data_IF_769330160184
#
_entry.id   IF_769330160184
#
_cell.length_a   1.000
_cell.length_b   1.000
_cell.length_c   1.000
_cell.angle_alpha   90.00
_cell.angle_beta   90.00
_cell.angle_gamma   90.00
#
_symmetry.space_group_name_H-M   'P 1'
#
loop_
_entity.id
_entity.type
_entity.pdbx_description
1 polymer ?
#
# COMPACT_ATOMS: atom_id res chain seq x y z
N UNK A 1 2.23 -6.63 -7.77
CA UNK A 1 2.07 -5.53 -8.94
C UNK A 1 3.36 -5.86 -9.55
N UNK A 2 3.45 -6.03 -10.99
CA UNK A 2 4.53 -5.64 -11.95
C UNK A 2 4.92 -4.61 -13.12
N UNK A 3 5.90 -4.07 -13.27
CA UNK A 3 5.75 -3.03 -14.09
C UNK A 3 7.24 -2.71 -14.52
N UNK A 4 7.87 -2.89 -15.87
CA UNK A 4 9.20 -2.14 -16.47
C UNK A 4 9.99 -3.48 -15.81
N UNK A 5 9.96 -4.75 -15.86
CA UNK A 5 10.33 -6.64 -15.57
C UNK A 5 10.92 -6.15 -13.47
N UNK A 6 9.76 -5.61 -13.12
CA UNK A 6 10.32 -5.56 -11.51
C UNK A 6 8.91 -6.22 -11.20
N UNK A 7 8.80 -6.91 -9.62
CA UNK A 7 7.93 -7.64 -8.95
C UNK A 7 7.72 -6.50 -7.93
N UNK A 8 6.61 -5.67 -7.39
CA UNK A 8 6.26 -4.76 -6.02
C UNK A 8 5.41 -5.93 -4.98
N UNK A 9 5.48 -5.95 -4.21
CA UNK A 9 4.56 -6.71 -2.98
C UNK A 9 5.22 -6.02 -1.40
N UNK A 10 3.84 -6.00 -1.10
CA UNK A 10 3.83 -5.65 0.57
C UNK A 10 4.42 -6.99 1.17
N UNK A 11 5.38 -6.98 1.91
CA UNK A 11 6.00 -7.76 2.76
C UNK A 11 5.99 -8.00 4.23
N UNK A 12 5.28 -8.97 4.76
CA UNK A 12 5.57 -8.77 6.47
C UNK A 12 7.41 -9.82 6.73
N UNK A 13 7.97 -9.05 7.27
CA UNK A 13 9.28 -9.81 7.45
C UNK A 13 8.88 -10.00 9.23
N UNK A 14 8.01 -10.11 9.71
CA UNK A 14 8.36 -10.59 11.14
C UNK A 14 8.54 -12.05 11.11
N UNK A 15 9.15 -12.47 12.67
CA UNK A 15 9.08 -14.13 12.80
C UNK A 15 8.23 -14.57 12.70
N UNK A 16 7.89 -16.03 11.78
CA UNK A 16 6.80 -16.48 11.06
C UNK A 16 6.33 -17.37 12.64
N UNK A 17 6.87 -17.41 13.94
CA UNK A 17 6.49 -17.85 14.90
C UNK A 17 5.84 -17.79 15.81
N UNK A 18 5.54 -15.78 15.28
CA UNK A 18 5.25 -14.73 16.32
C UNK A 18 3.69 -14.69 15.69
N UNK A 19 2.78 -15.78 15.17
CA UNK A 19 1.37 -15.67 14.61
C UNK A 19 0.51 -15.74 15.72
N UNK A 20 -0.39 -14.16 16.05
CA UNK A 20 -1.41 -14.62 17.10
C UNK A 20 -1.65 -13.08 18.02
N UNK A 21 -2.00 -12.98 18.37
CA UNK A 21 -2.16 -12.01 19.51
C UNK A 21 -1.05 -11.42 20.68
N UNK A 22 0.22 -11.47 19.80
CA UNK A 22 1.22 -10.86 20.84
C UNK A 22 1.91 -9.57 20.86
N UNK A 23 2.83 -8.83 21.80
CA UNK A 23 3.21 -7.60 21.98
C UNK A 23 4.46 -7.19 21.15
N UNK A 24 4.99 -7.96 20.30
CA UNK A 24 6.24 -7.81 19.30
C UNK A 24 5.83 -7.15 17.98
N UNK A 25 6.52 -6.11 17.80
CA UNK A 25 5.78 -5.34 16.03
C UNK A 25 5.98 -6.17 15.02
N UNK A 26 4.89 -6.07 13.95
CA UNK A 26 5.37 -6.91 13.19
C UNK A 26 6.01 -5.89 11.85
N UNK A 27 6.73 -6.65 10.99
CA UNK A 27 7.92 -5.78 10.64
C UNK A 27 7.28 -5.59 8.76
N UNK A 28 6.59 -4.60 8.49
CA UNK A 28 5.98 -4.45 7.16
C UNK A 28 6.76 -3.61 6.08
N UNK A 29 6.76 -4.14 4.45
CA UNK A 29 7.86 -3.54 4.11
C UNK A 29 7.07 -3.51 2.32
N UNK A 30 7.16 -2.41 1.71
CA UNK A 30 6.91 -2.43 0.19
C UNK A 30 8.14 -2.74 -0.24
N UNK A 31 8.32 -3.63 -1.04
CA UNK A 31 9.72 -4.48 -1.77
C UNK A 31 9.70 -4.28 -2.64
N UNK A 32 10.41 -4.12 -3.84
CA UNK A 32 11.12 -4.42 -5.48
C UNK A 32 11.79 -6.03 -5.39
N UNK A 33 11.51 -6.49 -6.48
CA UNK A 33 12.32 -7.64 -7.03
C UNK A 33 12.37 -7.25 -8.34
N UNK A 34 13.69 -8.28 -8.88
CA UNK A 34 13.83 -8.05 -10.67
C UNK A 34 12.72 -9.47 -11.00
N UNK A 35 11.89 -8.87 -11.50
CA UNK A 35 11.23 -9.99 -11.82
C UNK A 35 11.72 -11.22 -12.58
N UNK A 36 12.57 -11.39 -13.75
CA UNK A 36 13.06 -12.66 -14.00
C UNK A 36 13.78 -13.71 -12.93
N UNK A 37 14.40 -13.22 -11.88
CA UNK A 37 15.33 -13.87 -10.97
C UNK A 37 14.99 -13.83 -9.61
N UNK A 38 13.44 -12.55 -9.00
CA UNK A 38 13.32 -12.43 -7.65
C UNK A 38 14.43 -11.65 -6.93
N UNK A 39 15.65 -11.33 -7.40
CA UNK A 39 16.63 -10.44 -6.60
C UNK A 39 15.89 -8.67 -6.15
N UNK A 40 16.44 -8.71 -4.77
CA UNK A 40 16.02 -7.95 -3.64
C UNK A 40 16.25 -6.35 -4.57
N UNK A 41 15.73 -5.49 -5.19
CA UNK A 41 16.27 -4.24 -5.27
C UNK A 41 16.55 -3.17 -4.50
N UNK A 42 15.33 -2.97 -3.62
CA UNK A 42 15.09 -2.02 -3.01
C UNK A 42 14.01 -2.64 -1.44
N UNK A 43 14.16 -1.86 -0.70
CA UNK A 43 12.52 -1.85 0.17
C UNK A 43 12.31 -0.77 0.93
N UNK A 44 10.60 -0.11 1.16
CA UNK A 44 10.59 0.92 1.85
C UNK A 44 9.98 0.32 3.02
N UNK A 45 10.07 0.95 4.03
CA UNK A 45 9.34 0.60 5.43
C UNK A 45 7.70 1.26 5.07
N UNK A 46 6.77 0.18 5.65
CA UNK A 46 5.54 0.55 5.52
C UNK A 46 5.58 0.73 7.52
N UNK A 47 5.09 2.30 7.75
CA UNK A 47 4.95 1.83 9.23
C UNK A 47 3.09 1.77 9.56
N UNK A 48 2.74 1.19 10.79
CA UNK A 48 1.40 1.14 10.86
C UNK A 48 0.92 0.40 10.01
N UNK A 49 0.72 -1.14 9.93
CA UNK A 49 0.07 -1.91 9.20
C UNK A 49 -0.32 -3.50 9.66
N UNK A 50 -1.34 -3.89 8.92
CA UNK A 50 -1.34 -5.01 9.71
C UNK A 50 -2.76 -4.73 10.57
N UNK A 51 -2.95 -6.08 10.94
CA UNK A 51 -4.24 -6.38 11.78
C UNK A 51 -4.79 -5.18 13.08
N UNK A 52 -3.44 -5.01 13.43
CA UNK A 52 -3.86 -3.85 14.87
C UNK A 52 -3.98 -2.68 14.37
N UNK A 53 -4.05 -2.55 13.19
CA UNK A 53 -4.41 -1.13 12.30
C UNK A 53 -5.79 -0.99 12.20
N UNK A 54 -6.78 -1.80 11.87
CA UNK A 54 -7.91 -1.98 11.86
C UNK A 54 -8.43 -2.76 12.55
N UNK A 55 -8.32 -3.55 13.76
CA UNK A 55 -9.23 -4.58 14.66
C UNK A 55 -8.48 -5.09 15.62
N UNK A 56 -9.17 -4.91 16.60
CA UNK A 56 -8.44 -5.05 18.00
C UNK A 56 -7.66 -6.58 18.58
N UNK A 57 -8.54 -7.22 17.68
CA UNK A 57 -7.68 -8.53 17.90
C UNK A 57 -7.43 -9.39 16.65
N UNK A 58 -6.42 -9.92 16.68
CA UNK A 58 -5.81 -11.08 15.42
C UNK A 58 -6.75 -12.16 15.50
N UNK A 59 -7.73 -12.84 15.82
CA UNK A 59 -8.65 -13.52 15.67
C UNK A 59 -9.49 -13.36 14.44
N UNK A 60 -10.16 -13.97 13.48
CA UNK A 60 -11.50 -13.63 12.58
C UNK A 60 -12.58 -15.10 13.05
N UNK A 61 -13.58 -14.40 13.21
CA UNK A 61 -14.35 -15.89 13.12
C UNK A 61 -14.73 -16.06 11.92
N UNK A 62 -14.72 -15.43 10.66
CA UNK A 62 -15.06 -16.13 8.93
C UNK A 62 -13.60 -16.15 8.53
N UNK A 63 -13.04 -17.22 8.01
CA UNK A 63 -12.16 -16.54 6.48
C UNK A 63 -12.63 -15.82 5.49
N UNK A 64 -11.87 -14.53 5.75
CA UNK A 64 -11.95 -13.77 4.80
C UNK A 64 -11.46 -12.15 4.49
N UNK A 65 -10.97 -11.82 3.34
CA UNK A 65 -10.60 -11.06 3.12
C UNK A 65 -10.31 -9.48 3.89
N UNK A 66 -9.76 -9.71 5.23
CA UNK A 66 -10.06 -8.83 6.16
C UNK A 66 -8.53 -7.75 6.23
N UNK A 67 -8.69 -6.79 6.06
CA UNK A 67 -9.25 -5.70 5.49
C UNK A 67 -9.81 -5.86 3.93
N UNK A 68 -11.04 -5.70 3.55
CA UNK A 68 -11.32 -5.57 2.13
C UNK A 68 -10.62 -4.41 1.32
N UNK A 69 -9.96 -4.92 0.54
CA UNK A 69 -9.31 -4.21 -0.44
C UNK A 69 -7.61 -3.52 -0.60
N UNK A 70 -7.09 -4.72 0.69
CA UNK A 70 -6.04 -4.31 1.24
C UNK A 70 -4.80 -4.79 0.02
N UNK A 71 -5.26 -5.64 -0.85
CA UNK A 71 -4.59 -5.87 -2.14
C UNK A 71 -4.53 -5.04 -3.78
N UNK A 72 -5.93 -3.91 -2.62
CA UNK A 72 -5.74 -3.04 -4.31
C UNK A 72 -4.88 -0.98 -3.65
N UNK A 73 -4.32 -1.49 -2.80
CA UNK A 73 -3.56 -0.11 -2.42
C UNK A 73 -2.19 -0.06 -2.76
N UNK A 74 -1.94 -1.15 -3.66
CA UNK A 74 0.11 -1.05 -4.65
C UNK A 74 -0.88 -0.89 -5.77
N UNK A 75 -0.43 0.05 -6.64
CA UNK A 75 -0.91 0.00 -8.33
C UNK A 75 0.97 0.51 -8.74
N UNK A 76 0.93 0.18 -9.82
CA UNK A 76 2.64 -0.14 -10.84
C UNK A 76 2.12 0.96 -11.97
N UNK A 77 2.61 1.77 -12.80
CA UNK A 77 2.69 2.42 -13.58
C UNK A 77 3.99 2.80 -14.15
N UNK A 78 4.36 2.32 -15.31
CA UNK A 78 5.49 2.58 -15.66
C UNK A 78 7.08 2.64 -14.73
N UNK A 79 7.59 3.50 -14.59
CA UNK A 79 8.91 3.94 -13.74
C UNK A 79 8.02 4.26 -12.55
N UNK A 80 6.82 4.27 -11.89
CA UNK A 80 6.18 5.24 -11.42
C UNK A 80 5.49 3.79 -9.85
N UNK A 81 5.25 4.01 -9.08
CA UNK A 81 5.10 2.89 -8.33
C UNK A 81 3.69 4.03 -7.06
N UNK A 82 2.57 3.51 -6.62
CA UNK A 82 1.33 4.19 -6.11
C UNK A 82 1.34 3.28 -4.87
N UNK A 83 1.86 3.16 -3.58
CA UNK A 83 1.07 2.78 -2.48
C UNK A 83 0.40 3.69 -1.45
N UNK A 84 -0.20 3.08 -0.07
CA UNK A 84 0.18 3.85 0.95
C UNK A 84 0.74 2.95 2.04
N UNK A 85 1.19 3.77 2.35
CA UNK A 85 2.44 3.62 3.45
C UNK A 85 2.41 3.57 4.72
N UNK A 86 1.02 2.97 5.33
CA UNK A 86 0.47 2.72 6.15
C UNK A 86 -0.92 2.45 6.53
N UNK A 87 -1.37 2.05 6.67
CA UNK A 87 -3.12 1.54 6.99
C UNK A 87 -3.87 2.70 6.87
N UNK A 88 -3.86 4.07 7.46
CA UNK A 88 -4.81 4.95 7.60
C UNK A 88 -3.38 6.17 6.52
N UNK A 89 -2.29 6.01 6.57
CA UNK A 89 -1.50 6.73 5.70
C UNK A 89 -2.45 7.35 4.37
N UNK A 90 -1.86 8.82 3.68
CA UNK A 90 -1.91 8.83 2.41
C UNK A 90 -1.16 7.93 1.07
N UNK A 91 -1.67 8.23 -0.14
CA UNK A 91 -0.60 7.37 -1.04
C UNK A 91 -0.07 8.33 -1.44
N UNK A 92 1.28 7.83 -2.21
CA UNK A 92 2.68 7.76 -1.91
C UNK A 92 2.48 8.03 -3.53
N UNK A 93 3.70 8.59 -4.28
CA UNK A 93 4.34 8.10 -5.41
C UNK A 93 5.38 7.71 -5.06
N UNK A 94 6.28 6.51 -5.61
CA UNK A 94 7.30 6.14 -5.41
C UNK A 94 7.96 5.70 -6.74
N UNK A 95 9.20 6.09 -6.49
CA UNK A 95 10.30 5.68 -7.70
C UNK A 95 10.42 4.06 -7.98
N UNK A 96 10.14 4.08 -9.03
CA UNK A 96 10.04 2.04 -9.40
C UNK A 96 11.14 1.21 -9.24
N UNK A 97 11.89 2.49 -9.40
CA UNK A 97 14.01 1.98 -9.77
C UNK A 97 14.10 1.65 -7.99
N UNK A 98 14.37 2.74 -7.40
CA UNK A 98 15.03 3.15 -6.27
C UNK A 98 14.18 2.92 -5.04
N UNK A 99 12.94 2.80 -5.07
CA UNK A 99 11.84 3.39 -3.82
C UNK A 99 12.04 4.15 -2.77
N UNK A 100 12.18 5.71 -3.66
CA UNK A 100 12.58 6.83 -3.28
C UNK A 100 11.09 7.07 -3.11
N UNK A 101 10.82 7.94 -2.21
CA UNK A 101 9.64 7.88 -2.52
C UNK A 101 9.42 10.27 -2.62
N UNK A 102 8.83 9.91 -4.29
CA UNK A 102 9.27 11.44 -4.76
C UNK A 102 7.77 11.92 -4.36
N UNK A 103 6.82 11.76 -3.50
CA UNK A 103 5.46 12.85 -3.12
C UNK A 103 4.71 12.09 -2.56
N UNK A 104 3.85 12.33 -1.83
CA UNK A 104 2.77 12.58 -0.87
C UNK A 104 1.71 13.01 -1.20
N UNK A 105 0.51 12.43 -1.81
CA UNK A 105 -0.85 13.38 -1.75
C UNK A 105 -1.55 13.96 -1.01
N UNK A 106 -1.24 14.66 0.31
CA UNK A 106 -2.13 14.94 1.01
C UNK A 106 -3.44 15.19 0.98
N UNK A 107 -4.39 14.66 1.77
CA UNK A 107 -5.96 14.79 1.78
C UNK A 107 -6.09 13.51 1.28
N UNK A 108 -5.58 12.25 0.71
CA UNK A 108 -5.81 10.70 0.45
C UNK A 108 -5.46 9.86 1.66
N UNK A 109 -5.43 10.30 2.86
CA UNK A 109 -5.40 9.47 3.94
C UNK A 109 -7.25 8.44 4.28
N UNK A 110 -6.58 7.44 4.37
CA UNK A 110 -7.79 6.11 4.60
C UNK A 110 -7.80 6.02 3.51
N UNK A 111 -7.26 6.00 2.34
CA UNK A 111 -7.49 5.74 0.97
C UNK A 111 -7.21 3.58 0.89
N UNK A 112 -8.35 3.09 0.35
CA UNK A 112 -8.78 1.54 0.50
C UNK A 112 -8.86 1.20 -0.95
N UNK A 113 -8.65 1.78 -2.52
CA UNK A 113 -8.48 1.35 -3.74
C UNK A 113 -7.75 2.31 -3.87
N UNK A 114 -6.77 2.39 -4.57
CA UNK A 114 -6.28 2.70 -6.02
C UNK A 114 -5.97 2.07 -7.25
N UNK A 115 -6.54 3.17 -8.36
CA UNK A 115 -6.67 3.06 -9.42
C UNK A 115 -5.80 4.41 -10.15
N UNK A 116 -5.03 3.74 -11.51
CA UNK A 116 -4.51 4.98 -11.99
C UNK A 116 -4.82 5.02 -13.75
N UNK A 117 -5.34 5.41 -14.00
CA UNK A 117 -6.02 5.57 -15.37
C UNK A 117 -5.27 6.97 -16.11
N UNK A 118 -4.60 7.12 -17.47
CA UNK A 118 -4.33 8.01 -18.11
C UNK A 118 -3.94 9.54 -17.39
N UNK A 119 -3.23 8.97 -16.25
CA UNK A 119 -2.07 10.19 -15.11
C UNK A 119 -3.34 10.73 -14.40
N UNK A 120 -4.64 10.14 -13.95
CA UNK A 120 -5.49 10.64 -13.18
C UNK A 120 -5.49 9.15 -12.08
N UNK A 121 -5.34 9.62 -10.37
CA UNK A 121 -5.71 8.48 -9.57
C UNK A 121 -7.20 9.28 -9.51
N UNK A 122 -7.79 7.75 -9.31
CA UNK A 122 -9.26 7.67 -8.91
C UNK A 122 -9.16 6.75 -7.03
N UNK A 123 -9.26 7.67 -6.45
CA UNK A 123 -9.28 6.58 -4.70
C UNK A 123 -10.35 6.71 -4.34
N UNK A 124 -10.63 5.91 -3.92
CA UNK A 124 -11.83 5.46 -2.61
C UNK A 124 -11.49 5.48 -1.01
N UNK A 125 -11.84 6.58 -0.42
CA UNK A 125 -11.66 6.95 0.41
C UNK A 125 -11.75 6.80 1.60
N UNK A 126 -12.06 6.37 2.69
CA UNK A 126 -13.13 5.82 3.76
C UNK A 126 -13.10 6.59 4.51
N UNK A 127 -14.37 7.74 4.42
CA UNK A 127 -15.11 8.84 5.37
C UNK A 127 -16.43 8.29 6.30
N UNK A 128 -16.04 8.71 7.25
CA UNK A 128 -16.83 8.20 8.64
C UNK A 128 -17.42 6.43 8.29
N UNK A 129 -18.23 5.95 8.10
CA UNK A 129 -19.02 4.62 7.82
C UNK A 129 -19.13 4.76 6.09
N UNK A 130 -18.96 5.76 5.28
CA UNK A 130 -18.79 5.45 3.70
C UNK A 130 -17.40 5.36 2.99
N UNK A 131 -18.15 5.59 1.75
CA UNK A 131 -16.44 5.48 0.96
C UNK A 131 -16.94 7.15 0.33
N UNK A 132 -15.42 7.84 0.02
CA UNK A 132 -15.88 8.83 -0.91
C UNK A 132 -14.94 8.48 -2.00
N UNK A 133 -15.37 8.46 -3.57
CA UNK A 133 -14.21 8.40 -3.96
C UNK A 133 -14.19 10.21 -4.79
N UNK A 134 -12.59 9.95 -5.08
CA UNK A 134 -11.82 11.14 -5.79
C UNK A 134 -11.12 10.74 -7.17
N UNK A 135 -10.70 11.86 -7.18
CA UNK A 135 -9.74 11.98 -8.53
C UNK A 135 -8.91 13.01 -7.87
N UNK A 136 -7.27 12.37 -8.65
CA UNK A 136 -6.38 13.29 -7.98
C UNK A 136 -5.45 13.20 -9.47
N UNK A 137 -5.09 14.56 -9.64
CA UNK A 137 -4.03 14.43 -10.92
C UNK A 137 -2.36 13.85 -10.54
N UNK A 138 -1.74 13.22 -10.97
CA UNK A 138 -1.05 12.23 -10.72
C UNK A 138 0.69 13.08 -10.38
N UNK A 139 0.17 13.99 -11.77
CA UNK A 139 1.66 14.39 -11.72
C UNK A 139 1.77 15.77 -10.82
N UNK A 140 0.45 16.64 -10.56
CA UNK A 140 0.30 17.65 -10.08
C UNK A 140 -0.23 18.12 -8.36
N UNK A 141 -0.78 16.39 -8.26
CA UNK A 141 -1.31 16.36 -7.07
C UNK A 141 -2.73 16.82 -6.59
N UNK A 142 -3.11 17.81 -7.70
CA UNK A 142 -4.70 18.63 -7.95
C UNK A 142 -5.52 17.81 -7.65
N UNK A 143 -6.38 17.63 -6.51
CA UNK A 143 -7.72 17.12 -6.46
C UNK A 143 -8.62 17.88 -7.61
N UNK A 144 -9.50 16.82 -8.38
CA UNK A 144 -10.93 16.99 -8.86
C UNK A 144 -12.15 17.05 -8.36
#
# INVERSE_FOLDING_TARGET
>A
MTARGRLFAIVDEAPISLVGQHDLPDKWFLVARDAFNGVLLWKVPIRRWGWREYKDTWFNLRPGDIPLNIQKRLVAVGDTVYATLGYQAPVSEIDARSGQILKTYAGTERTNEILCLDGTLVLSVLSGEGVKVMAVDAASGTQR
#
